data_IF_998445500787
#
_entry.id   IF_998445500787
#
_cell.length_a   1.000
_cell.length_b   1.000
_cell.length_c   1.000
_cell.angle_alpha   90.00
_cell.angle_beta   90.00
_cell.angle_gamma   90.00
#
_symmetry.space_group_name_H-M   'P 1'
#
loop_
_entity.id
_entity.type
_entity.pdbx_description
1 polymer ?
#
# COMPACT_ATOMS: atom_id res chain seq x y z
N UNK A 1 -32.13 -5.08 -22.18
CA UNK A 1 -31.57 -4.05 -20.90
C UNK A 1 -31.15 -4.37 -20.15
N UNK A 2 -29.42 -3.73 -19.87
CA UNK A 2 -28.65 -4.30 -18.97
C UNK A 2 -28.74 -3.53 -17.37
N UNK A 3 -29.48 -3.91 -16.34
CA UNK A 3 -29.29 -3.12 -15.26
C UNK A 3 -27.56 -3.81 -14.78
N UNK A 4 -27.15 -2.46 -14.68
CA UNK A 4 -25.55 -3.00 -13.81
C UNK A 4 -25.80 -2.58 -12.10
N UNK A 5 -26.00 -3.64 -11.19
CA UNK A 5 -25.94 -3.27 -10.33
C UNK A 5 -24.61 -3.25 -9.89
N UNK A 6 -24.18 -1.79 -9.46
CA UNK A 6 -22.58 -1.72 -9.06
C UNK A 6 -22.86 -1.74 -7.51
N UNK A 7 -22.46 -2.94 -6.58
CA UNK A 7 -23.32 -3.30 -5.80
C UNK A 7 -21.98 -2.99 -4.63
N UNK A 8 -22.84 -2.09 -3.85
CA UNK A 8 -21.98 -0.62 -2.91
C UNK A 8 -21.59 -1.74 -1.79
N UNK A 9 -22.33 -2.85 -1.54
CA UNK A 9 -23.14 -3.11 -0.06
C UNK A 9 -21.76 -4.26 0.99
N UNK A 10 -20.55 -4.21 0.06
CA UNK A 10 -19.41 -5.09 -0.14
C UNK A 10 -18.38 -3.69 0.21
N UNK A 11 -17.90 -3.47 1.74
CA UNK A 11 -16.31 -3.02 1.95
C UNK A 11 -15.60 -3.20 1.21
N UNK A 12 -14.59 -1.92 0.26
CA UNK A 12 -13.53 -2.31 0.13
C UNK A 12 -12.23 -2.42 1.27
N UNK A 13 -11.65 -3.97 0.77
CA UNK A 13 -10.36 -4.15 1.84
C UNK A 13 -9.20 -3.42 1.00
N UNK A 14 -8.01 -3.28 1.92
CA UNK A 14 -6.54 -3.19 1.28
C UNK A 14 -5.65 -4.29 2.05
N UNK A 15 -5.16 -4.59 0.71
CA UNK A 15 -4.63 -5.78 1.29
C UNK A 15 -2.91 -5.37 0.69
N UNK A 16 -1.78 -5.50 2.47
CA UNK A 16 -0.72 -4.62 1.51
C UNK A 16 0.05 -6.25 1.80
N UNK A 17 0.84 -6.28 0.25
CA UNK A 17 1.79 -7.33 -0.05
C UNK A 17 3.08 -6.73 -0.42
N UNK A 18 3.90 -7.88 -0.16
CA UNK A 18 5.37 -7.46 -0.51
C UNK A 18 6.32 -9.11 -0.76
N UNK A 19 6.95 -8.80 -2.63
CA UNK A 19 7.64 -9.81 -2.45
C UNK A 19 8.50 -10.47 -1.71
N UNK A 20 9.62 -9.61 -1.08
CA UNK A 20 10.56 -9.96 -0.57
C UNK A 20 10.42 -9.95 1.12
N UNK A 21 8.82 -9.54 1.20
CA UNK A 21 8.46 -9.20 2.65
C UNK A 21 8.66 -7.32 3.12
N UNK A 22 8.16 -7.28 4.56
CA UNK A 22 8.16 -6.33 4.77
C UNK A 22 9.44 -6.10 5.96
N UNK A 23 10.89 -6.56 6.12
CA UNK A 23 11.79 -6.72 7.11
C UNK A 23 12.59 -6.34 6.33
N UNK A 24 13.37 -5.25 6.35
CA UNK A 24 14.91 -4.90 6.09
C UNK A 24 15.44 -6.04 7.14
N UNK A 25 16.72 -6.91 6.59
CA UNK A 25 17.81 -7.59 7.39
C UNK A 25 18.90 -6.89 6.98
N UNK A 26 19.94 -6.61 8.10
CA UNK A 26 21.37 -6.16 8.23
C UNK A 26 21.22 -4.93 7.57
N UNK A 27 20.33 -4.21 7.27
CA UNK A 27 20.33 -3.19 5.99
C UNK A 27 20.93 -3.25 4.86
N UNK A 28 20.65 -4.94 4.21
CA UNK A 28 20.92 -5.14 3.27
C UNK A 28 19.83 -5.17 2.28
N UNK A 29 18.61 -5.06 2.04
CA UNK A 29 17.73 -5.20 1.18
C UNK A 29 16.49 -4.15 1.39
N UNK A 30 16.19 -3.19 -0.16
CA UNK A 30 14.70 -2.66 0.23
C UNK A 30 13.58 -3.58 0.43
N UNK A 31 12.45 -2.98 0.54
CA UNK A 31 10.89 -3.29 0.42
C UNK A 31 10.24 -2.93 -0.52
N UNK A 32 9.95 -3.73 -1.49
CA UNK A 32 8.48 -3.36 -2.24
C UNK A 32 7.41 -3.40 -1.66
N UNK A 33 6.94 -2.80 -1.39
CA UNK A 33 5.16 -2.81 -0.98
C UNK A 33 3.80 -2.22 -2.51
N UNK A 34 3.41 -3.20 -1.67
CA UNK A 34 2.02 -2.98 -2.96
C UNK A 34 0.67 -3.20 -2.26
N UNK A 35 -0.11 -1.83 -2.92
CA UNK A 35 -1.50 -2.26 -2.57
C UNK A 35 -2.32 -3.12 -3.32
N UNK A 36 -3.00 -3.78 -2.50
CA UNK A 36 -4.24 -4.94 -3.93
C UNK A 36 -5.56 -4.18 -2.79
N UNK A 37 -6.61 -3.74 -3.91
CA UNK A 37 -7.77 -3.66 -3.36
C UNK A 37 -8.73 -4.98 -3.76
N UNK A 38 -9.53 -5.17 -3.19
CA UNK A 38 -10.60 -6.46 -3.13
C UNK A 38 -12.03 -5.91 -2.66
N UNK A 39 -13.10 -6.27 -3.47
CA UNK A 39 -14.36 -6.26 -3.07
C UNK A 39 -15.02 -7.64 -3.13
N UNK A 40 -15.66 -8.15 -2.48
CA UNK A 40 -16.41 -8.80 -2.79
C UNK A 40 -15.53 -10.41 -3.19
N UNK A 41 -14.18 -10.30 -2.84
CA UNK A 41 -13.16 -11.39 -3.02
C UNK A 41 -12.11 -11.38 -4.39
N UNK A 42 -12.71 -10.07 -5.29
CA UNK A 42 -12.07 -10.05 -6.41
C UNK A 42 -11.49 -8.91 -6.48
N UNK A 43 -10.15 -8.90 -7.22
CA UNK A 43 -9.23 -7.46 -7.00
C UNK A 43 -10.14 -6.61 -7.92
N UNK A 44 -10.10 -4.98 -7.38
CA UNK A 44 -10.66 -4.13 -7.94
C UNK A 44 -10.22 -3.03 -9.26
N UNK A 45 -8.76 -3.15 -8.64
CA UNK A 45 -7.88 -2.26 -9.25
C UNK A 45 -6.56 -2.48 -10.00
N UNK A 46 -6.66 -4.14 -10.72
CA UNK A 46 -5.63 -4.75 -11.23
C UNK A 46 -4.24 -3.41 -11.48
N UNK A 47 -5.41 -2.28 -12.39
CA UNK A 47 -3.71 -1.48 -13.30
C UNK A 47 -3.43 -0.19 -12.10
N UNK A 48 -4.01 -0.47 -11.10
CA UNK A 48 -3.71 0.69 -10.51
C UNK A 48 -3.77 2.44 -11.00
N UNK A 49 -5.30 2.23 -11.37
CA UNK A 49 -5.53 3.46 -12.24
C UNK A 49 -6.59 4.07 -11.69
N UNK A 50 -7.78 3.04 -10.86
CA UNK A 50 -9.08 3.65 -11.21
C UNK A 50 -8.50 4.39 -9.30
N UNK A 51 -7.85 4.08 -8.19
CA UNK A 51 -7.34 4.58 -7.09
C UNK A 51 -6.27 5.67 -7.01
N UNK A 52 -6.05 6.38 -6.20
CA UNK A 52 -5.20 7.27 -5.99
C UNK A 52 -4.42 6.39 -4.52
N UNK A 53 -3.29 6.13 -4.55
CA UNK A 53 -2.36 5.53 -3.46
C UNK A 53 -1.73 6.25 -3.03
N UNK A 54 -1.63 6.65 -2.10
CA UNK A 54 -0.83 7.67 -0.79
C UNK A 54 0.10 7.17 0.01
N UNK A 55 1.34 6.60 0.27
CA UNK A 55 1.67 6.00 1.23
C UNK A 55 3.02 6.85 2.08
N UNK A 56 2.72 6.91 3.26
CA UNK A 56 3.43 7.65 4.56
C UNK A 56 4.13 6.59 5.17
N UNK A 57 5.30 6.87 4.82
CA UNK A 57 6.61 5.91 5.88
C UNK A 57 6.78 7.19 7.09
N UNK A 58 6.27 6.74 8.44
CA UNK A 58 6.67 6.75 9.58
C UNK A 58 8.17 6.31 10.11
N UNK A 59 8.84 7.37 11.29
CA UNK A 59 9.43 7.06 11.75
C UNK A 59 9.25 6.08 13.02
N UNK A 60 10.13 5.41 13.57
CA UNK A 60 10.16 4.28 14.37
C UNK A 60 8.95 4.98 15.60
N UNK A 61 9.18 6.30 15.86
CA UNK A 61 7.73 5.93 16.98
C UNK A 61 7.07 6.75 16.57
N UNK A 62 6.33 6.53 15.09
CA UNK A 62 5.09 7.02 14.38
C UNK A 62 5.03 8.32 14.64
N UNK A 63 5.63 9.39 15.19
CA UNK A 63 5.82 10.69 14.88
C UNK A 63 5.82 11.79 13.90
N UNK A 64 6.46 11.23 13.14
CA UNK A 64 6.59 11.98 11.69
C UNK A 64 6.90 11.14 10.85
N UNK A 65 6.14 11.52 9.46
CA UNK A 65 6.45 11.16 8.44
C UNK A 65 7.66 11.56 7.90
N UNK A 66 9.00 10.14 7.53
CA UNK A 66 10.50 10.31 6.95
C UNK A 66 9.67 10.24 5.43
N UNK A 67 8.89 10.11 4.78
CA UNK A 67 8.46 10.59 2.95
C UNK A 67 7.19 9.89 2.86
N UNK A 68 7.04 9.91 1.54
CA UNK A 68 5.72 9.64 1.15
C UNK A 68 5.88 9.29 0.08
N UNK A 69 4.92 8.56 -1.10
CA UNK A 69 5.28 7.92 -1.62
C UNK A 69 3.79 7.49 -2.96
N UNK A 70 3.73 7.92 -3.87
CA UNK A 70 2.84 7.62 -4.65
C UNK A 70 2.79 6.38 -5.47
N UNK A 71 1.05 6.24 -5.84
CA UNK A 71 0.93 4.49 -7.24
C UNK A 71 0.96 3.41 -6.25
N UNK A 72 0.44 2.40 -6.69
CA UNK A 72 -0.02 0.99 -6.44
C UNK A 72 0.72 0.10 -5.34
N UNK A 73 2.27 0.55 -6.24
CA UNK A 73 3.81 0.05 -5.96
C UNK A 73 4.26 0.66 -5.40
N UNK A 74 5.44 0.55 -4.65
CA UNK A 74 6.21 1.32 -4.32
C UNK A 74 7.37 0.90 -3.35
N UNK A 75 8.85 1.32 -3.84
CA UNK A 75 9.78 0.45 -3.26
C UNK A 75 10.21 1.58 -1.67
N UNK A 76 10.13 1.42 -0.60
CA UNK A 76 11.00 1.85 0.46
C UNK A 76 12.37 1.66 0.64
N UNK A 77 13.50 2.38 0.09
CA UNK A 77 14.87 2.70 0.38
C UNK A 77 14.83 1.89 1.80
N UNK A 78 15.93 1.07 2.07
CA UNK A 78 16.53 0.28 3.28
C UNK A 78 17.14 1.60 3.88
N UNK A 79 17.60 2.78 3.51
CA UNK A 79 18.16 4.33 3.79
C UNK A 79 17.59 5.00 4.39
N UNK A 80 15.85 5.22 3.90
CA UNK A 80 14.85 5.38 4.79
C UNK A 80 14.30 5.25 6.23
N UNK A 81 14.79 4.13 6.62
CA UNK A 81 14.29 3.08 7.09
C UNK A 81 15.56 3.18 8.47
N UNK A 82 15.50 3.94 9.70
CA UNK A 82 16.96 3.87 10.58
C UNK A 82 15.99 2.79 11.78
N UNK A 83 16.32 1.29 11.97
CA UNK A 83 15.81 0.35 12.63
C UNK A 83 14.72 0.16 12.53
N UNK A 84 13.53 0.81 12.70
CA UNK A 84 11.95 0.31 12.57
C UNK A 84 11.70 1.54 11.73
N UNK A 85 10.21 1.41 11.07
CA UNK A 85 9.68 2.77 10.59
C UNK A 85 7.91 1.99 10.69
N UNK A 86 6.85 3.07 10.39
CA UNK A 86 5.81 2.29 10.16
C UNK A 86 5.20 2.79 9.11
N UNK A 87 4.67 1.79 8.24
CA UNK A 87 4.50 1.92 6.71
C UNK A 87 2.75 2.42 6.67
N UNK A 88 2.07 3.06 6.30
CA UNK A 88 0.87 3.43 6.42
C UNK A 88 0.21 3.95 4.43
N UNK A 89 -0.65 2.98 3.77
CA UNK A 89 -1.23 3.00 2.32
C UNK A 89 -2.45 3.91 2.86
N UNK A 90 -2.33 5.16 2.43
CA UNK A 90 -4.17 5.37 2.07
C UNK A 90 -4.83 5.70 0.58
N UNK A 91 -6.03 5.05 0.64
CA UNK A 91 -6.13 4.91 -0.58
C UNK A 91 -7.67 6.14 -0.62
N UNK A 92 -7.67 6.79 -1.74
CA UNK A 92 -8.44 7.61 -2.37
C UNK A 92 -9.24 7.58 -3.25
N UNK A 93 -10.33 7.46 -4.09
CA UNK A 93 -10.74 7.84 -5.19
C UNK A 93 -11.25 8.69 -6.06
#
# INVERSE_FOLDING_TARGET
DIISFTDMSDPITVDLVSQKGFTIKNNGNDVDAKAVLYRGGEEIDTGGTAYTYTWKLWNSAGTSVVKTYTGKSITVSKADVTGKGVLMCEVSK
#
